data_IF_053878319636
#
_entry.id   IF_053878319636
#
_cell.length_a   1.000
_cell.length_b   1.000
_cell.length_c   1.000
_cell.angle_alpha   90.00
_cell.angle_beta   90.00
_cell.angle_gamma   90.00
#
_symmetry.space_group_name_H-M   'P 1'
#
loop_
_entity.id
_entity.type
_entity.pdbx_description
1 polymer ?
#
# COMPACT_ATOMS: atom_id res chain seq x y z
N UNK A 1 13.21 -2.72 21.83
CA UNK A 1 13.30 -3.24 20.31
C UNK A 1 11.70 -3.85 20.20
N UNK A 2 11.02 -2.91 20.01
CA UNK A 2 9.72 -3.45 19.17
C UNK A 2 9.57 -4.45 17.62
N UNK A 3 8.76 -5.89 18.02
CA UNK A 3 8.15 -5.96 16.91
C UNK A 3 6.99 -6.07 16.62
N UNK A 4 6.71 -5.81 15.01
CA UNK A 4 5.68 -5.85 14.30
C UNK A 4 4.95 -7.11 13.69
N UNK A 5 3.41 -7.33 14.16
CA UNK A 5 2.86 -8.06 13.59
C UNK A 5 2.13 -7.95 12.56
N UNK A 6 2.63 -8.27 11.47
CA UNK A 6 2.53 -8.12 9.77
C UNK A 6 1.72 -8.98 9.53
N UNK A 7 0.25 -9.04 9.36
CA UNK A 7 -1.13 -9.88 8.61
C UNK A 7 -1.04 -10.00 6.91
N UNK A 8 -1.04 -11.09 6.63
CA UNK A 8 -1.39 -11.21 5.05
C UNK A 8 -2.46 -10.83 5.05
N UNK A 9 -2.92 -10.08 3.86
CA UNK A 9 -4.18 -9.34 3.61
C UNK A 9 -4.62 -10.55 2.49
N UNK A 10 -4.26 -11.77 2.57
CA UNK A 10 -5.07 -12.89 1.52
C UNK A 10 -6.29 -13.42 2.04
N UNK A 11 -7.24 -12.29 2.61
CA UNK A 11 -8.53 -12.47 3.63
C UNK A 11 -9.63 -12.42 2.14
N UNK A 12 -9.57 -12.19 1.19
CA UNK A 12 -10.48 -11.72 0.08
C UNK A 12 -10.43 -13.08 -0.71
N UNK A 13 -10.95 -14.19 -0.28
CA UNK A 13 -12.21 -15.22 -0.60
C UNK A 13 -10.60 -16.17 -0.71
N UNK A 14 -9.98 -17.13 -0.16
CA UNK A 14 -9.52 -18.93 -0.60
C UNK A 14 -10.57 -19.23 0.64
N UNK A 15 -11.25 -19.66 -0.89
CA UNK A 15 -12.39 -21.10 -0.21
C UNK A 15 -10.69 -22.30 0.42
N UNK A 16 -10.57 -22.24 1.58
CA UNK A 16 -9.53 -23.52 2.03
C UNK A 16 -10.33 -24.69 2.07
N UNK A 17 -10.80 -25.08 0.94
CA UNK A 17 -11.27 -26.65 1.29
C UNK A 17 -10.32 -27.57 0.38
N UNK A 18 -9.18 -26.96 0.24
CA UNK A 18 -7.71 -27.83 -0.48
C UNK A 18 -6.72 -27.06 0.27
N UNK A 19 -5.74 -28.50 0.81
CA UNK A 19 -4.74 -28.13 1.67
C UNK A 19 -3.86 -27.36 0.77
N UNK A 20 -3.18 -26.19 1.77
CA UNK A 20 -1.79 -25.20 1.30
C UNK A 20 -0.80 -25.71 2.00
N UNK A 21 0.77 -25.97 1.25
CA UNK A 21 1.82 -26.27 1.72
C UNK A 21 2.72 -25.28 1.93
N UNK A 22 3.06 -25.61 3.45
CA UNK A 22 3.98 -24.49 4.23
C UNK A 22 5.42 -25.25 3.76
N UNK A 23 6.34 -24.87 3.17
CA UNK A 23 8.13 -25.27 2.68
C UNK A 23 8.69 -24.43 3.25
N UNK A 24 9.98 -25.19 4.44
CA UNK A 24 11.18 -23.98 4.63
C UNK A 24 11.80 -24.74 3.36
N UNK A 25 12.36 -23.99 3.20
CA UNK A 25 13.40 -23.37 2.57
C UNK A 25 14.27 -22.05 2.07
N UNK A 26 15.67 -22.50 2.45
CA UNK A 26 16.92 -21.78 2.05
C UNK A 26 17.23 -20.50 2.82
N UNK A 27 17.63 -20.77 3.59
CA UNK A 27 18.79 -19.95 4.37
C UNK A 27 20.19 -21.36 4.13
N UNK A 28 21.37 -21.20 3.79
CA UNK A 28 22.13 -22.10 3.36
C UNK A 28 22.42 -23.09 4.68
N UNK A 29 22.86 -24.37 4.81
CA UNK A 29 22.80 -24.88 5.54
C UNK A 29 23.70 -24.87 6.72
N UNK A 30 23.48 -25.01 8.38
CA UNK A 30 22.26 -25.80 8.59
C UNK A 30 21.46 -24.46 9.28
N UNK A 31 20.39 -24.53 8.63
CA UNK A 31 19.33 -23.24 9.52
C UNK A 31 18.23 -23.84 9.67
N UNK A 32 18.34 -24.54 11.08
CA UNK A 32 16.56 -25.26 11.52
C UNK A 32 15.82 -24.24 11.54
N UNK A 33 14.28 -24.49 11.88
CA UNK A 33 13.43 -23.64 12.96
C UNK A 33 12.63 -25.01 13.70
N UNK A 34 11.66 -24.18 14.40
CA UNK A 34 11.12 -25.02 15.55
C UNK A 34 9.46 -25.02 14.82
N UNK A 35 8.13 -25.61 15.30
CA UNK A 35 7.19 -25.53 15.18
C UNK A 35 6.70 -25.45 16.76
N UNK A 36 6.40 -24.73 17.80
CA UNK A 36 5.68 -24.61 18.86
C UNK A 36 3.68 -24.52 18.24
N UNK A 37 2.96 -25.93 18.56
CA UNK A 37 1.88 -25.99 18.93
C UNK A 37 1.21 -25.35 20.38
N UNK A 38 0.44 -24.59 20.39
CA UNK A 38 -0.33 -24.37 22.08
C UNK A 38 -1.66 -24.86 21.73
N UNK A 39 -2.29 -26.18 22.34
CA UNK A 39 -3.41 -26.01 22.66
C UNK A 39 -4.30 -25.93 23.84
N UNK A 40 -4.93 -24.42 23.67
CA UNK A 40 -5.73 -24.45 25.25
C UNK A 40 -6.67 -25.40 25.21
N UNK A 41 -7.20 -26.21 24.85
CA UNK A 41 -8.41 -27.16 25.23
C UNK A 41 -8.12 -28.51 26.65
N UNK A 42 -6.47 -28.54 26.40
CA UNK A 42 -6.08 -29.78 27.63
C UNK A 42 -5.47 -29.47 28.82
N UNK A 43 -5.63 -27.73 28.79
CA UNK A 43 -4.81 -27.63 30.24
C UNK A 43 -3.65 -28.09 30.52
N UNK A 44 -2.76 -28.90 29.89
CA UNK A 44 -1.65 -29.25 29.67
C UNK A 44 -0.49 -28.46 28.99
N UNK A 45 0.00 -27.43 29.57
CA UNK A 45 1.03 -26.77 29.20
C UNK A 45 2.24 -27.48 28.78
N UNK A 46 2.83 -27.69 27.84
CA UNK A 46 4.13 -27.33 26.62
C UNK A 46 3.86 -27.90 25.67
N UNK A 47 3.98 -26.88 24.65
CA UNK A 47 3.59 -27.13 23.11
C UNK A 47 3.98 -28.19 22.41
N UNK A 48 3.63 -28.92 21.69
CA UNK A 48 4.88 -29.87 21.19
C UNK A 48 5.94 -29.05 20.20
N UNK A 49 7.10 -29.21 20.67
CA UNK A 49 8.19 -28.85 19.78
C UNK A 49 8.46 -29.83 18.63
N UNK A 50 8.06 -29.49 17.65
CA UNK A 50 8.72 -29.71 16.18
C UNK A 50 10.04 -29.30 15.73
N UNK A 51 11.26 -29.80 15.77
CA UNK A 51 12.11 -29.69 14.89
C UNK A 51 11.65 -29.57 13.26
N UNK A 52 12.15 -28.43 12.70
CA UNK A 52 12.24 -28.65 10.97
C UNK A 52 13.37 -28.86 10.56
N UNK A 53 13.88 -29.11 9.50
CA UNK A 53 15.06 -29.49 8.97
C UNK A 53 15.34 -28.69 7.60
N UNK A 54 15.96 -27.76 7.46
CA UNK A 54 16.51 -27.33 6.15
C UNK A 54 16.02 -27.73 5.13
N UNK A 55 15.13 -27.16 4.25
CA UNK A 55 14.25 -27.66 3.02
C UNK A 55 12.88 -28.94 3.07
N UNK A 56 12.97 -29.03 4.37
CA UNK A 56 11.75 -29.43 5.14
C UNK A 56 10.73 -29.17 4.88
N UNK A 57 9.35 -30.27 3.88
CA UNK A 57 8.01 -29.56 3.65
C UNK A 57 6.64 -29.69 4.57
N UNK A 58 6.25 -29.38 5.27
CA UNK A 58 4.77 -29.67 6.23
C UNK A 58 3.82 -28.83 5.83
N UNK A 59 2.61 -29.76 5.58
CA UNK A 59 1.22 -28.78 5.48
C UNK A 59 0.83 -28.35 6.14
N UNK A 60 0.00 -27.03 6.02
CA UNK A 60 -0.82 -26.65 7.23
C UNK A 60 -2.35 -26.60 6.45
N UNK A 61 -3.00 -27.21 7.01
CA UNK A 61 -4.38 -27.11 7.00
C UNK A 61 -5.52 -27.36 8.16
N UNK A 62 -7.13 -26.71 7.80
CA UNK A 62 -7.57 -26.61 8.92
C UNK A 62 -8.63 -27.99 8.89
N UNK A 63 -9.13 -28.55 10.08
CA UNK A 63 -9.89 -29.05 10.25
C UNK A 63 -10.85 -29.19 11.38
N UNK A 64 -11.77 -29.64 11.62
CA UNK A 64 -12.72 -29.60 12.68
C UNK A 64 -12.96 -28.28 13.58
N UNK A 65 -12.23 -27.22 13.32
CA UNK A 65 -12.11 -26.22 13.58
C UNK A 65 -10.83 -25.77 14.00
N UNK A 66 -9.41 -26.82 14.12
CA UNK A 66 -7.92 -26.86 14.63
C UNK A 66 -7.80 -26.89 13.58
N UNK A 67 -6.10 -25.69 13.63
CA UNK A 67 -4.81 -26.45 12.34
C UNK A 67 -4.40 -27.67 12.70
N UNK A 68 -4.45 -28.62 11.19
CA UNK A 68 -3.72 -29.15 11.25
C UNK A 68 -2.07 -29.04 10.39
N UNK A 69 -1.06 -29.39 10.99
CA UNK A 69 0.50 -29.41 10.83
C UNK A 69 0.72 -30.95 10.29
N UNK A 70 0.98 -30.97 9.16
CA UNK A 70 1.44 -32.36 8.45
C UNK A 70 2.48 -32.67 7.65
N UNK A 71 3.03 -33.51 7.74
CA UNK A 71 4.44 -33.39 6.80
C UNK A 71 5.28 -35.33 7.22
N UNK A 72 6.37 -35.32 6.40
CA UNK A 72 6.67 -36.97 6.61
C UNK A 72 6.39 -37.77 8.16
N UNK A 73 7.20 -36.76 9.57
CA UNK A 73 7.39 -37.18 10.60
C UNK A 73 6.31 -36.65 11.83
N UNK A 74 5.62 -35.77 10.97
CA UNK A 74 5.35 -34.57 11.69
C UNK A 74 3.22 -35.03 11.38
N UNK A 75 2.57 -35.01 12.67
CA UNK A 75 0.99 -34.37 12.30
C UNK A 75 0.42 -34.13 13.86
N UNK A 76 0.18 -32.80 13.55
CA UNK A 76 -0.09 -32.25 15.19
C UNK A 76 -1.35 -31.53 14.86
N UNK A 77 -2.36 -31.49 15.53
CA UNK A 77 -3.35 -30.54 15.66
C UNK A 77 -3.22 -29.17 16.75
N UNK A 78 -3.50 -28.01 16.54
CA UNK A 78 -3.42 -27.12 17.61
C UNK A 78 -4.45 -26.09 17.02
N UNK A 79 -4.89 -24.96 17.98
CA UNK A 79 -5.69 -23.77 17.55
C UNK A 79 -4.81 -22.76 16.70
N UNK A 80 -3.13 -22.43 17.39
CA UNK A 80 -1.95 -21.68 17.04
C UNK A 80 -1.01 -22.48 16.99
N UNK A 81 0.12 -22.49 15.88
CA UNK A 81 1.24 -22.62 15.40
C UNK A 81 2.01 -21.59 15.36
N UNK A 82 3.28 -21.58 16.08
CA UNK A 82 3.84 -20.99 15.93
C UNK A 82 5.80 -21.57 15.34
N UNK A 83 5.97 -20.43 13.95
CA UNK A 83 7.09 -20.78 13.00
C UNK A 83 8.23 -20.54 13.39
N UNK A 84 8.61 -20.59 14.68
CA UNK A 84 10.62 -19.65 14.95
C UNK A 84 11.25 -20.12 14.12
N UNK A 85 12.19 -19.28 13.49
CA UNK A 85 13.07 -20.00 12.90
C UNK A 85 14.46 -20.19 12.99
N UNK A 86 15.54 -20.54 13.34
CA UNK A 86 16.72 -20.21 14.20
C UNK A 86 17.70 -19.28 13.32
N UNK A 87 18.30 -18.59 13.93
CA UNK A 87 19.33 -17.20 13.42
C UNK A 87 18.36 -16.52 11.99
N UNK A 88 19.04 -16.58 10.94
CA UNK A 88 18.53 -15.50 9.46
C UNK A 88 17.23 -16.60 8.75
N UNK A 89 17.35 -17.78 9.32
CA UNK A 89 16.05 -18.59 8.94
C UNK A 89 15.00 -18.04 8.41
N UNK A 90 13.90 -18.01 7.28
CA UNK A 90 12.83 -17.31 6.77
C UNK A 90 11.97 -19.09 6.56
N UNK A 91 11.18 -18.90 6.53
CA UNK A 91 9.76 -19.66 6.42
C UNK A 91 9.11 -19.49 4.90
N UNK A 92 9.11 -20.10 3.88
CA UNK A 92 8.46 -19.89 2.33
C UNK A 92 7.36 -20.56 2.48
N UNK A 93 6.07 -19.72 2.26
CA UNK A 93 4.70 -19.83 2.13
C UNK A 93 4.39 -20.35 1.13
N UNK A 94 3.84 -21.56 0.61
CA UNK A 94 3.37 -21.90 -1.18
C UNK A 94 1.91 -22.43 -0.98
N UNK A 95 1.10 -22.13 -1.83
CA UNK A 95 -0.22 -22.83 -2.31
C UNK A 95 -1.13 -21.80 -3.03
N UNK A 96 -1.97 -22.68 -3.62
CA UNK A 96 -3.33 -22.29 -4.50
C UNK A 96 -4.13 -21.08 -3.64
N UNK A 97 -4.46 -21.05 -2.79
CA UNK A 97 -4.36 -20.03 -1.98
C UNK A 97 -3.77 -19.01 -1.32
N UNK A 98 -2.62 -18.53 -1.88
CA UNK A 98 -1.74 -17.87 -1.87
C UNK A 98 -1.74 -17.36 -3.03
N UNK A 99 -2.01 -15.94 -2.98
CA UNK A 99 -1.95 -14.86 -4.06
C UNK A 99 -0.61 -14.28 -4.76
N UNK A 100 0.01 -15.41 -6.00
CA UNK A 100 1.49 -15.12 -6.16
C UNK A 100 2.64 -15.87 -5.76
N UNK A 101 3.87 -15.10 -6.41
CA UNK A 101 5.13 -16.46 -5.97
C UNK A 101 5.39 -16.80 -4.73
N UNK A 102 5.94 -17.92 -4.77
CA UNK A 102 6.65 -18.25 -3.18
C UNK A 102 7.92 -17.06 -2.73
N UNK A 103 7.19 -16.91 -1.52
CA UNK A 103 7.55 -15.95 -0.84
C UNK A 103 8.14 -16.52 0.74
N UNK A 104 9.13 -16.23 1.14
CA UNK A 104 10.04 -16.41 2.26
C UNK A 104 10.05 -15.07 3.11
N UNK A 105 9.35 -15.08 4.55
CA UNK A 105 9.14 -14.59 5.68
C UNK A 105 10.15 -14.64 6.87
N UNK A 106 10.82 -14.05 6.59
CA UNK A 106 11.92 -13.47 7.94
C UNK A 106 11.26 -13.33 9.43
N UNK A 107 11.78 -14.01 10.28
CA UNK A 107 11.08 -13.99 11.80
C UNK A 107 10.08 -15.25 12.25
N UNK A 108 9.75 -15.05 13.00
CA UNK A 108 8.09 -15.63 13.85
C UNK A 108 7.10 -15.82 13.15
N UNK A 109 6.72 -16.95 11.59
CA UNK A 109 5.37 -17.24 11.26
C UNK A 109 4.26 -17.63 12.56
N UNK A 110 3.18 -16.79 12.82
CA UNK A 110 2.41 -17.79 13.44
C UNK A 110 0.83 -17.81 12.89
N UNK A 111 0.43 -19.00 13.02
CA UNK A 111 -1.08 -19.76 12.38
C UNK A 111 -2.04 -19.41 13.30
N UNK A 112 -3.13 -19.21 12.87
CA UNK A 112 -4.29 -19.69 13.85
C UNK A 112 -5.80 -19.45 13.15
N UNK A 113 -6.01 -20.40 13.85
CA UNK A 113 -7.91 -20.93 13.35
C UNK A 113 -8.39 -20.10 13.88
N UNK A 114 -8.91 -19.00 12.36
CA UNK A 114 -10.40 -17.92 13.04
C UNK A 114 -11.82 -18.78 12.96
N UNK A 115 -12.85 -18.89 13.53
CA UNK A 115 -13.99 -19.13 13.21
C UNK A 115 -14.78 -17.78 12.97
N UNK A 116 -14.27 -16.61 12.71
CA UNK A 116 -14.78 -15.21 11.53
C UNK A 116 -14.46 -15.65 10.38
N UNK A 117 -15.23 -15.28 9.46
CA UNK A 117 -15.23 -15.33 8.29
C UNK A 117 -15.20 -17.16 8.03
N UNK A 118 -16.08 -17.69 8.30
CA UNK A 118 -16.73 -18.98 7.81
C UNK A 118 -15.39 -19.85 8.35
N UNK A 119 -14.55 -19.78 9.71
CA UNK A 119 -13.66 -20.81 9.30
C UNK A 119 -12.33 -20.56 8.87
N UNK A 120 -11.98 -19.34 8.51
CA UNK A 120 -10.36 -18.68 7.58
C UNK A 120 -9.48 -18.99 8.09
N UNK A 121 -8.28 -19.37 7.81
CA UNK A 121 -6.53 -19.34 8.34
C UNK A 121 -5.86 -18.31 8.59
N UNK A 122 -5.39 -17.65 9.42
CA UNK A 122 -4.87 -16.14 9.72
C UNK A 122 -3.31 -16.69 9.72
N UNK A 123 -2.63 -16.11 9.02
CA UNK A 123 -0.83 -16.15 9.08
C UNK A 123 -0.70 -14.47 9.54
N UNK A 124 0.08 -14.65 10.58
CA UNK A 124 0.82 -13.45 10.87
C UNK A 124 2.29 -13.54 11.19
N UNK A 125 3.04 -12.85 10.55
CA UNK A 125 4.32 -12.74 10.27
C UNK A 125 4.97 -11.52 11.53
N UNK A 126 5.62 -12.06 12.62
CA UNK A 126 6.37 -11.33 13.75
C UNK A 126 7.37 -10.98 13.44
N UNK A 127 8.04 -9.97 12.85
CA UNK A 127 9.16 -9.40 12.36
C UNK A 127 9.96 -7.92 13.19
N UNK A 128 11.26 -8.23 13.04
CA UNK A 128 11.91 -7.07 13.16
C UNK A 128 11.55 -6.03 12.83
N UNK A 129 11.15 -4.65 13.52
CA UNK A 129 11.05 -3.47 12.77
C UNK A 129 11.60 -3.05 11.86
N UNK A 130 12.81 -3.23 12.01
CA UNK A 130 14.19 -2.83 11.23
C UNK A 130 14.27 -3.69 9.85
N UNK A 131 14.00 -5.10 10.00
CA UNK A 131 13.84 -5.96 8.69
C UNK A 131 12.34 -5.61 7.98
N UNK A 132 11.24 -5.57 8.74
CA UNK A 132 10.04 -4.55 8.04
C UNK A 132 10.22 -3.77 7.11
N UNK A 133 10.89 -2.72 8.43
CA UNK A 133 11.15 -1.43 7.05
C UNK A 133 12.01 -1.88 5.87
N UNK A 134 13.20 -2.39 6.03
CA UNK A 134 14.01 -2.88 4.71
C UNK A 134 12.98 -3.30 3.82
N UNK A 135 12.40 -4.65 4.16
CA UNK A 135 11.89 -5.38 2.97
C UNK A 135 10.88 -3.70 2.43
N UNK A 136 9.73 -3.45 3.40
CA UNK A 136 8.87 -2.71 2.64
C UNK A 136 9.89 -1.23 1.67
N UNK A 137 10.70 -0.81 2.18
CA UNK A 137 11.86 0.19 0.98
C UNK A 137 12.09 -0.43 -0.54
N UNK A 138 12.11 -2.12 -0.70
CA UNK A 138 12.95 -2.51 -1.42
C UNK A 138 11.20 -2.82 -2.34
N UNK A 139 10.44 -3.62 -1.30
CA UNK A 139 8.89 -3.38 -2.21
C UNK A 139 8.47 -2.23 -2.58
N UNK A 140 8.32 -0.91 -2.44
CA UNK A 140 7.70 0.17 -2.31
C UNK A 140 8.56 1.15 -2.96
N UNK A 141 9.52 1.50 -2.84
CA UNK A 141 10.20 2.40 -3.78
C UNK A 141 11.52 1.81 -4.87
N UNK A 142 11.67 1.03 -4.94
CA UNK A 142 12.18 0.46 -6.01
C UNK A 142 13.76 1.21 -6.60
N UNK A 143 14.09 2.08 -6.41
CA UNK A 143 15.18 3.05 -6.95
C UNK A 143 16.68 2.99 -5.99
N UNK A 144 17.53 3.51 -6.48
CA UNK A 144 18.79 3.22 -6.18
C UNK A 144 19.47 3.61 -5.31
N UNK A 145 19.08 5.12 -5.40
CA UNK A 145 19.83 5.98 -4.22
C UNK A 145 19.94 5.97 -3.17
N UNK A 146 20.54 6.32 -2.39
CA UNK A 146 20.56 6.07 -0.93
C UNK A 146 20.07 7.08 -0.04
N UNK A 147 19.92 8.35 -0.34
CA UNK A 147 19.30 9.45 0.24
C UNK A 147 17.48 9.28 0.46
N UNK A 148 16.87 9.27 -0.86
CA UNK A 148 15.83 8.57 -1.03
C UNK A 148 14.81 6.93 -0.22
N UNK A 149 16.15 6.23 -0.19
CA UNK A 149 15.98 5.34 0.58
C UNK A 149 16.11 4.85 1.88
N UNK A 150 17.04 5.98 2.26
CA UNK A 150 16.94 6.69 3.82
C UNK A 150 15.75 7.32 4.53
N UNK A 151 15.11 8.40 3.19
CA UNK A 151 13.66 9.04 3.50
C UNK A 151 12.82 8.10 3.48
N UNK A 152 12.59 7.33 2.67
CA UNK A 152 11.05 5.93 2.50
C UNK A 152 11.55 5.42 3.68
N UNK A 153 12.88 5.23 4.22
CA UNK A 153 13.07 3.91 5.83
C UNK A 153 12.29 4.67 7.01
N UNK A 154 12.31 5.86 6.96
CA UNK A 154 12.04 6.86 8.01
C UNK A 154 10.34 7.01 7.48
N UNK A 155 9.78 7.25 6.38
CA UNK A 155 8.64 7.46 6.20
C UNK A 155 7.99 6.16 6.59
N UNK A 156 8.63 5.12 6.22
CA UNK A 156 7.71 3.40 6.85
C UNK A 156 7.69 3.46 8.05
N UNK A 157 8.54 3.61 8.72
CA UNK A 157 9.35 3.31 10.38
C UNK A 157 7.55 3.90 10.87
N UNK A 158 7.72 5.53 10.39
CA UNK A 158 6.48 5.69 11.01
C UNK A 158 5.22 5.76 11.21
N UNK A 159 4.85 5.65 9.45
CA UNK A 159 3.31 5.06 9.30
C UNK A 159 3.14 3.57 10.44
N UNK A 160 4.27 2.34 9.96
CA UNK A 160 4.26 1.13 10.66
C UNK A 160 3.92 1.27 12.35
N UNK A 161 4.56 2.03 12.62
CA UNK A 161 4.31 2.35 14.04
C UNK A 161 2.93 3.13 14.44
N UNK A 162 2.68 4.27 13.62
CA UNK A 162 1.39 4.89 14.05
C UNK A 162 0.24 3.90 13.78
N UNK A 163 0.52 3.25 12.81
CA UNK A 163 -0.62 2.17 12.96
C UNK A 163 -0.57 1.27 13.71
N UNK A 164 0.27 0.90 13.99
CA UNK A 164 0.39 -0.01 15.18
C UNK A 164 -0.27 0.43 16.30
N UNK A 165 -0.36 2.10 16.68
CA UNK A 165 -0.99 2.23 18.13
C UNK A 165 -2.58 2.49 17.62
N UNK A 166 -2.79 2.81 16.17
CA UNK A 166 -4.05 2.66 16.47
C UNK A 166 -4.89 1.35 16.33
N UNK A 167 -4.47 0.51 15.65
CA UNK A 167 -5.00 -0.78 15.56
C UNK A 167 -4.58 -1.68 16.46
N UNK A 168 -5.52 -1.68 17.37
CA UNK A 168 -5.55 -2.73 18.83
C UNK A 168 -5.69 -4.34 18.30
N UNK A 169 -5.83 -4.34 17.51
CA UNK A 169 -5.92 -5.98 16.70
C UNK A 169 -4.64 -6.94 17.32
N UNK A 170 -5.35 -8.15 16.40
CA UNK A 170 -4.17 -9.67 16.79
C UNK A 170 -3.21 -9.23 15.95
N UNK A 171 -2.73 -8.19 15.20
CA UNK A 171 -1.72 -7.81 13.92
C UNK A 171 -1.53 -6.47 13.83
N UNK A 172 -0.80 -5.59 13.35
CA UNK A 172 -0.28 -4.14 13.40
C UNK A 172 -0.70 -3.23 12.19
N UNK A 173 -0.33 -4.51 11.71
CA UNK A 173 -0.54 -4.21 9.92
C UNK A 173 -1.11 -5.42 8.46
N UNK A 174 -1.26 -4.68 7.61
CA UNK A 174 -1.45 -6.01 6.16
C UNK A 174 -0.26 -5.91 5.31
N UNK A 175 0.04 -6.88 4.46
CA UNK A 175 1.14 -6.79 3.88
C UNK A 175 0.86 -6.43 2.45
N UNK A 176 -0.50 -5.78 1.54
CA UNK A 176 -0.47 -5.31 0.59
C UNK A 176 -1.12 -3.66 0.75
N UNK A 177 -1.25 -2.85 -0.52
CA UNK A 177 -1.36 -2.12 -0.87
C UNK A 177 -2.02 -1.04 0.20
N UNK A 178 -3.08 -1.43 0.96
CA UNK A 178 -4.23 -0.90 1.75
C UNK A 178 -3.19 -0.67 3.50
N UNK A 179 -2.11 -0.86 3.52
CA UNK A 179 -1.14 -0.46 4.65
C UNK A 179 -0.13 -0.51 3.63
N UNK A 180 1.36 -1.55 3.24
CA UNK A 180 2.44 -1.34 2.72
C UNK A 180 2.63 -2.42 1.90
N UNK A 181 3.44 -2.49 0.97
CA UNK A 181 3.40 -3.69 0.69
C UNK A 181 4.38 -4.45 0.89
N UNK A 182 4.83 -5.34 1.92
CA UNK A 182 5.20 -6.38 2.63
C UNK A 182 5.44 -7.83 2.01
N UNK A 183 6.75 -7.78 1.26
CA UNK A 183 7.13 -8.98 0.13
C UNK A 183 8.35 -9.81 1.28
N UNK A 184 8.24 -9.78 2.55
CA UNK A 184 9.47 -10.56 3.43
C UNK A 184 10.52 -10.30 3.08
N UNK A 185 11.52 -11.44 2.40
CA UNK A 185 12.73 -11.67 2.32
C UNK A 185 13.07 -11.05 0.69
N UNK A 186 11.81 -11.12 -0.47
CA UNK A 186 12.14 -10.71 -1.38
C UNK A 186 12.24 -8.80 -2.04
N UNK A 187 11.85 -8.29 -0.73
CA UNK A 187 12.13 -6.68 -0.30
C UNK A 187 13.42 -6.73 0.08
N UNK A 188 14.03 -7.55 0.42
CA UNK A 188 15.57 -7.14 1.47
C UNK A 188 16.49 -7.24 0.03
N UNK A 189 17.74 -6.16 0.09
CA UNK A 189 18.89 -5.92 -0.35
C UNK A 189 19.78 -5.63 0.57
N UNK A 190 21.23 -5.49 0.07
CA UNK A 190 21.69 -4.60 0.96
C UNK A 190 22.32 -3.39 1.08
N UNK A 191 21.12 -2.81 0.08
CA UNK A 191 20.86 -1.36 -0.25
C UNK A 191 20.07 -0.82 1.10
N UNK A 192 18.82 -1.65 1.20
CA UNK A 192 17.74 -1.64 1.81
C UNK A 192 17.70 -1.85 3.43
N UNK A 193 18.66 -3.18 3.37
CA UNK A 193 18.99 -2.86 4.64
C UNK A 193 19.54 -2.38 5.44
N UNK A 194 20.85 -1.35 4.47
CA UNK A 194 22.08 -0.41 5.10
C UNK A 194 21.15 0.93 5.41
N UNK A 195 20.11 1.42 4.67
CA UNK A 195 19.15 2.43 4.41
C UNK A 195 18.11 2.52 6.02
N UNK A 196 17.31 1.47 5.98
CA UNK A 196 17.01 1.30 7.51
C UNK A 196 17.68 0.93 8.50
N UNK A 197 19.09 0.59 8.28
CA UNK A 197 19.93 0.60 9.49
C UNK A 197 20.49 2.12 9.97
N UNK A 198 20.63 2.71 8.90
CA UNK A 198 21.28 4.01 8.84
C UNK A 198 20.13 5.22 9.75
N UNK A 199 19.06 4.39 9.04
CA UNK A 199 17.73 5.73 9.84
C UNK A 199 17.73 4.78 11.01
N UNK A 200 18.35 4.25 12.09
CA UNK A 200 17.32 3.31 12.71
C UNK A 200 16.49 3.49 13.96
N UNK A 201 15.41 4.24 14.36
CA UNK A 201 14.59 4.37 15.33
C UNK A 201 14.33 5.85 14.92
N UNK A 202 14.46 6.73 14.06
CA UNK A 202 14.46 7.68 13.82
C UNK A 202 12.73 7.45 13.04
N UNK A 203 12.20 8.65 13.51
CA UNK A 203 10.51 8.53 13.10
C UNK A 203 9.77 10.12 12.97
N UNK A 204 8.92 10.39 11.57
CA UNK A 204 8.36 12.43 12.25
C UNK A 204 7.54 12.19 13.34
N UNK A 205 7.30 12.79 13.72
CA UNK A 205 6.53 13.73 14.39
C UNK A 205 5.96 15.07 14.15
N UNK A 206 4.79 15.45 14.73
CA UNK A 206 4.33 17.09 14.69
C UNK A 206 3.44 17.01 16.14
N UNK A 207 4.09 17.71 17.08
CA UNK A 207 3.76 18.02 18.25
C UNK A 207 3.80 17.40 19.33
N UNK A 208 4.92 16.58 18.86
CA UNK A 208 5.43 15.23 19.57
C UNK A 208 4.59 13.71 19.15
N UNK A 209 3.37 13.66 18.53
CA UNK A 209 2.68 12.69 17.66
C UNK A 209 3.60 12.16 16.31
N UNK A 210 3.17 10.29 16.32
CA UNK A 210 3.53 10.31 14.81
C UNK A 210 2.35 10.69 14.02
N UNK A 211 3.44 11.49 12.96
CA UNK A 211 2.35 11.95 11.80
C UNK A 211 2.08 10.14 11.51
N UNK A 212 1.00 10.72 9.73
CA UNK A 212 0.96 10.58 9.10
C UNK A 212 1.72 10.25 8.09
N UNK A 213 2.75 9.43 7.90
CA UNK A 213 3.82 9.49 6.92
C UNK A 213 3.13 8.77 5.73
N UNK A 214 2.47 9.52 4.94
CA UNK A 214 1.93 9.30 3.44
C UNK A 214 3.13 9.94 2.66
N UNK A 215 2.94 8.49 0.97
CA UNK A 215 4.10 8.83 0.39
C UNK A 215 2.98 7.96 -0.71
N UNK A 216 3.72 8.47 -2.09
CA UNK A 216 2.89 7.92 -3.68
C UNK A 216 3.97 7.91 -4.09
N UNK A 217 4.05 7.44 -5.61
CA UNK A 217 5.46 7.02 -6.57
C UNK A 217 5.74 8.77 -7.52
N UNK A 218 4.55 9.05 -7.70
CA UNK A 218 4.88 10.74 -8.60
C UNK A 218 4.05 11.79 -8.74
N UNK A 219 4.00 12.47 -7.90
CA UNK A 219 3.17 14.07 -7.81
C UNK A 219 2.62 14.56 -9.24
N UNK A 220 3.63 14.52 -10.39
CA UNK A 220 3.03 15.12 -11.63
C UNK A 220 3.29 16.44 -10.98
N UNK A 221 4.20 16.81 -10.55
CA UNK A 221 4.65 18.26 -9.97
C UNK A 221 4.45 19.49 -9.24
N UNK A 222 3.18 18.84 -8.43
CA UNK A 222 2.40 19.38 -7.49
C UNK A 222 1.91 18.33 -6.53
N UNK A 223 2.01 18.32 -4.89
CA UNK A 223 1.49 17.39 -4.08
C UNK A 223 0.30 17.81 -3.84
N UNK A 224 -0.60 17.25 -2.75
CA UNK A 224 -1.72 17.41 -2.49
C UNK A 224 -1.52 17.74 -1.16
N UNK A 225 -2.29 18.72 -0.87
CA UNK A 225 -3.20 18.58 0.62
C UNK A 225 -4.24 17.50 0.76
N UNK A 226 -4.02 16.89 2.57
CA UNK A 226 -4.60 15.64 2.52
C UNK A 226 -6.01 15.77 2.40
N UNK A 227 -6.98 16.85 2.76
CA UNK A 227 -8.23 17.10 2.62
C UNK A 227 -8.80 17.45 1.35
N UNK A 228 -7.86 17.43 -0.07
CA UNK A 228 -8.32 17.48 -1.16
C UNK A 228 -8.64 16.03 -2.03
N UNK A 229 -7.83 15.39 -1.09
CA UNK A 229 -7.62 13.58 -1.63
C UNK A 229 -8.40 12.44 -0.65
N UNK A 230 -8.31 13.03 0.93
CA UNK A 230 -9.10 12.41 1.50
C UNK A 230 -9.88 12.96 2.51
N UNK A 231 -11.10 12.37 3.15
CA UNK A 231 -12.00 12.66 3.92
C UNK A 231 -11.51 12.67 5.10
N UNK A 232 -11.81 13.93 5.65
CA UNK A 232 -11.11 14.47 6.91
C UNK A 232 -10.36 15.68 7.44
N UNK A 233 -10.03 15.82 8.61
CA UNK A 233 -9.66 17.01 8.58
C UNK A 233 -8.08 17.64 7.95
N UNK A 234 -7.89 19.04 8.00
CA UNK A 234 -6.51 19.44 7.21
C UNK A 234 -5.39 18.77 8.52
N UNK A 235 -4.62 18.24 7.80
CA UNK A 235 -3.27 17.60 8.70
C UNK A 235 -2.22 18.56 8.30
N UNK A 236 -1.66 19.59 9.46
CA UNK A 236 -0.88 20.38 9.31
C UNK A 236 0.54 20.17 8.55
N UNK A 237 0.77 19.02 8.25
CA UNK A 237 2.32 18.25 8.24
C UNK A 237 1.93 17.88 6.73
N UNK A 238 0.70 17.70 5.73
CA UNK A 238 0.29 16.70 4.81
C UNK A 238 -0.37 18.14 3.94
N UNK A 239 0.57 19.48 3.62
CA UNK A 239 0.21 20.39 2.29
C UNK A 239 0.44 20.14 1.17
N UNK A 240 -0.06 20.87 -0.13
CA UNK A 240 0.28 20.58 -1.37
C UNK A 240 1.32 21.54 -1.36
N UNK A 241 1.91 21.52 -2.50
CA UNK A 241 3.25 22.03 -2.44
C UNK A 241 4.02 21.70 -3.95
N UNK A 242 4.76 23.21 -4.77
CA UNK A 242 5.31 22.46 -6.07
C UNK A 242 6.36 21.68 -5.88
N UNK A 243 6.42 20.75 -6.78
CA UNK A 243 7.37 19.54 -6.90
C UNK A 243 8.19 19.56 -7.51
N UNK A 244 8.98 20.51 -7.75
CA UNK A 244 9.90 20.55 -9.25
C UNK A 244 10.68 18.92 -9.00
N UNK A 245 11.27 18.36 -8.49
CA UNK A 245 11.95 17.35 -8.50
C UNK A 245 11.32 16.18 -9.09
N UNK A 246 9.73 15.89 -9.11
CA UNK A 246 9.14 14.96 -9.45
C UNK A 246 8.67 15.54 -10.85
N UNK A 247 8.69 17.01 -10.97
CA UNK A 247 8.65 17.09 -12.60
C UNK A 247 9.77 17.16 -13.42
N UNK A 248 11.33 17.18 -12.69
CA UNK A 248 12.16 17.07 -13.92
C UNK A 248 12.58 15.52 -13.82
N UNK A 249 11.81 14.69 -13.12
CA UNK A 249 12.74 13.34 -12.99
C UNK A 249 11.63 12.16 -13.32
N UNK A 250 10.16 12.26 -13.25
CA UNK A 250 9.25 11.14 -12.94
C UNK A 250 8.94 10.91 -14.44
N UNK A 251 9.11 9.24 -15.07
CA UNK A 251 8.08 9.01 -16.49
C UNK A 251 7.18 8.84 -16.12
N UNK A 252 6.09 9.36 -14.76
CA UNK A 252 4.69 9.26 -14.34
C UNK A 252 4.30 10.91 -15.57
N UNK A 253 4.93 12.00 -16.64
CA UNK A 253 4.78 13.00 -16.58
C UNK A 253 5.12 13.04 -18.02
N UNK A 254 4.14 13.64 -18.93
CA UNK A 254 2.67 13.19 -18.99
C UNK A 254 2.52 11.53 -19.33
N UNK A 255 0.94 11.36 -19.09
CA UNK A 255 0.64 9.63 -19.30
C UNK A 255 -0.55 9.90 -20.05
N UNK A 256 -1.09 9.03 -20.89
CA UNK A 256 -2.07 9.12 -21.89
C UNK A 256 -2.70 8.15 -21.41
N UNK A 257 -4.13 7.66 -21.51
CA UNK A 257 -5.17 6.44 -21.54
C UNK A 257 -6.21 6.80 -22.44
N UNK A 258 -6.61 5.22 -23.19
CA UNK A 258 -7.71 5.77 -24.73
C UNK A 258 -8.25 4.28 -23.70
N UNK A 259 -10.14 4.47 -23.03
CA UNK A 259 -10.99 3.65 -22.73
C UNK A 259 -12.37 3.53 -23.41
N UNK A 260 -12.43 2.28 -23.83
CA UNK A 260 -13.97 2.00 -24.67
C UNK A 260 -15.06 2.97 -23.82
N UNK A 261 -15.71 3.94 -24.72
CA UNK A 261 -17.03 4.79 -23.95
C UNK A 261 -17.69 4.05 -23.53
N UNK A 262 -18.25 2.97 -24.45
CA UNK A 262 -19.49 1.61 -24.07
C UNK A 262 -19.23 1.16 -22.44
N UNK A 263 -17.74 0.13 -22.77
CA UNK A 263 -17.49 0.01 -21.54
C UNK A 263 -17.39 0.38 -20.44
N UNK A 264 -16.56 1.72 -19.89
CA UNK A 264 -16.52 2.83 -19.24
C UNK A 264 -18.18 3.34 -18.58
N UNK A 265 -18.85 3.60 -19.24
CA UNK A 265 -20.17 3.79 -18.99
C UNK A 265 -21.23 3.10 -18.75
N UNK A 266 -20.73 1.52 -19.03
CA UNK A 266 -21.52 0.20 -18.27
C UNK A 266 -20.73 0.22 -16.93
N UNK A 267 -19.53 0.52 -17.03
CA UNK A 267 -18.79 0.50 -15.38
C UNK A 267 -19.15 0.88 -14.17
N UNK A 268 -19.16 2.66 -15.07
CA UNK A 268 -20.23 3.62 -14.05
C UNK A 268 -21.62 3.11 -13.46
N UNK A 269 -22.38 2.78 -14.71
CA UNK A 269 -23.68 2.41 -14.13
C UNK A 269 -23.93 1.24 -13.09
N UNK A 270 -23.27 0.46 -13.26
CA UNK A 270 -22.63 -0.94 -12.20
C UNK A 270 -22.42 -0.38 -11.37
N UNK A 271 -21.61 0.89 -10.97
CA UNK A 271 -21.05 1.25 -9.73
C UNK A 271 -21.74 2.20 -9.13
N UNK A 272 -22.67 2.97 -9.56
CA UNK A 272 -23.19 4.21 -9.06
C UNK A 272 -24.80 4.20 -9.00
N UNK A 273 -25.56 3.30 -9.74
CA UNK A 273 -26.80 3.10 -9.98
C UNK A 273 -27.53 4.51 -10.57
N UNK A 274 -28.42 4.17 -11.67
CA UNK A 274 -29.03 4.78 -12.43
C UNK A 274 -27.93 4.79 -13.99
N UNK A 275 -28.50 4.73 -15.38
CA UNK A 275 -28.03 4.67 -16.54
C UNK A 275 -27.08 5.80 -16.63
N UNK A 276 -25.57 5.48 -16.78
CA UNK A 276 -24.79 7.13 -17.07
C UNK A 276 -24.61 6.79 -18.25
N UNK A 277 -24.30 7.91 -18.91
CA UNK A 277 -24.34 8.09 -20.21
C UNK A 277 -23.18 9.58 -21.05
N UNK A 278 -22.58 10.03 -19.66
CA UNK A 278 -21.17 10.58 -19.75
C UNK A 278 -21.01 11.13 -18.61
N UNK A 279 -20.28 12.12 -18.21
CA UNK A 279 -19.55 12.90 -16.87
C UNK A 279 -18.78 13.92 -17.11
N UNK A 280 -18.88 14.92 -16.36
CA UNK A 280 -18.29 16.18 -16.82
C UNK A 280 -17.24 16.47 -15.44
N UNK A 281 -15.90 17.09 -15.49
CA UNK A 281 -15.12 17.61 -14.32
C UNK A 281 -15.80 18.68 -13.90
N UNK A 282 -16.47 18.59 -12.65
CA UNK A 282 -17.25 19.99 -11.92
C UNK A 282 -16.28 20.54 -11.32
N UNK A 283 -15.58 19.99 -10.46
CA UNK A 283 -13.86 21.04 -9.70
C UNK A 283 -12.63 20.28 -9.49
N UNK A 284 -12.14 21.32 -9.70
CA UNK A 284 -10.81 20.50 -9.42
C UNK A 284 -9.72 21.42 -7.70
N UNK A 285 -9.49 20.82 -7.50
CA UNK A 285 -8.45 20.74 -6.30
C UNK A 285 -7.69 22.47 -6.55
N UNK A 286 -7.13 23.11 -5.92
CA UNK A 286 -6.01 23.88 -5.94
C UNK A 286 -4.41 23.41 -6.54
N UNK A 287 -4.19 22.39 -6.39
CA UNK A 287 -2.95 21.83 -6.82
C UNK A 287 -3.40 21.09 -8.42
N UNK A 288 -4.54 21.04 -8.81
CA UNK A 288 -5.38 20.75 -10.03
C UNK A 288 -5.60 19.54 -10.19
N UNK A 289 -6.04 18.74 -9.46
CA UNK A 289 -6.53 17.32 -8.85
C UNK A 289 -8.01 17.37 -9.30
N UNK A 290 -8.62 16.49 -10.05
CA UNK A 290 -10.00 16.30 -10.02
C UNK A 290 -10.58 15.96 -8.59
N UNK A 291 -10.96 17.00 -8.14
CA UNK A 291 -11.55 17.11 -6.77
C UNK A 291 -13.17 16.30 -7.11
N UNK A 292 -14.30 16.86 -8.05
CA UNK A 292 -15.72 15.96 -8.10
C UNK A 292 -15.85 15.97 -9.84
N UNK A 293 -16.86 15.24 -9.47
CA UNK A 293 -17.39 14.73 -11.12
C UNK A 293 -18.78 14.98 -10.99
N UNK A 294 -19.24 15.37 -12.06
CA UNK A 294 -20.80 14.80 -12.48
C UNK A 294 -20.84 13.50 -13.30
N UNK A 295 -21.66 12.59 -12.82
CA UNK A 295 -22.04 11.59 -13.80
C UNK A 295 -23.37 12.02 -14.03
N UNK A 296 -23.47 12.19 -15.84
CA UNK A 296 -24.46 12.58 -16.48
C UNK A 296 -25.58 11.25 -16.52
N UNK A 297 -27.16 10.95 -15.51
CA UNK A 297 -27.71 9.83 -15.60
C UNK A 297 -28.68 10.12 -16.68
N UNK A 298 -29.49 9.39 -17.68
CA UNK A 298 -30.48 9.56 -18.30
C UNK A 298 -31.89 8.94 -17.24
N UNK A 299 -32.97 10.45 -17.30
CA UNK A 299 -34.00 10.04 -16.45
C UNK A 299 -33.57 10.13 -14.64
N UNK A 300 -32.57 10.11 -14.52
CA UNK A 300 -32.20 10.78 -13.11
C UNK A 300 -31.57 11.84 -12.91
N UNK A 301 -31.47 12.39 -11.58
CA UNK A 301 -30.81 13.74 -11.60
C UNK A 301 -28.71 13.53 -11.86
N UNK A 302 -28.23 14.46 -12.10
CA UNK A 302 -27.31 14.45 -12.22
C UNK A 302 -26.01 13.70 -10.63
N UNK A 303 -25.55 12.76 -11.06
CA UNK A 303 -24.79 12.53 -9.37
C UNK A 303 -23.26 13.07 -9.40
N UNK A 304 -22.86 13.77 -8.25
CA UNK A 304 -21.88 14.54 -7.93
C UNK A 304 -20.95 12.86 -7.22
N UNK A 305 -19.80 12.45 -7.99
CA UNK A 305 -19.25 11.49 -7.77
C UNK A 305 -17.06 12.61 -7.41
N UNK A 306 -16.72 11.79 -6.35
CA UNK A 306 -15.38 12.15 -6.07
C UNK A 306 -14.10 12.02 -7.02
N UNK A 307 -13.08 12.68 -7.17
CA UNK A 307 -12.04 12.18 -8.54
C UNK A 307 -11.12 10.98 -7.69
N UNK A 308 -11.43 10.58 -6.52
CA UNK A 308 -11.04 9.20 -6.25
C UNK A 308 -12.06 8.29 -5.69
N UNK A 309 -13.05 8.35 -6.13
CA UNK A 309 -14.07 7.57 -6.40
C UNK A 309 -14.12 6.91 -7.95
N UNK A 310 -14.51 8.01 -8.48
CA UNK A 310 -14.26 7.55 -10.29
C UNK A 310 -13.42 7.06 -10.42
N UNK A 311 -11.56 7.44 -9.99
CA UNK A 311 -10.54 7.00 -10.36
C UNK A 311 -10.63 5.47 -9.91
N UNK A 312 -11.31 5.22 -9.21
CA UNK A 312 -11.07 3.44 -8.12
C UNK A 312 -12.67 2.60 -8.83
N UNK A 313 -13.30 3.22 -9.58
CA UNK A 313 -14.20 2.32 -10.27
C UNK A 313 -13.87 2.15 -11.26
N UNK A 314 -12.82 2.80 -11.92
CA UNK A 314 -12.01 3.13 -13.37
C UNK A 314 -10.97 1.73 -13.22
N UNK A 315 -10.08 1.72 -12.06
CA UNK A 315 -8.82 0.90 -12.12
C UNK A 315 -9.45 -0.37 -12.22
N UNK A 316 -10.53 -0.66 -11.26
CA UNK A 316 -11.16 -1.91 -11.18
C UNK A 316 -11.56 -2.86 -12.08
N UNK A 317 -12.16 -1.83 -13.36
CA UNK A 317 -12.87 -2.42 -13.90
C UNK A 317 -11.65 -2.60 -15.38
N UNK A 318 -10.75 -1.68 -15.40
CA UNK A 318 -9.82 -1.78 -16.42
C UNK A 318 -8.19 -2.15 -16.58
N UNK A 319 -7.87 -2.28 -14.84
CA UNK A 319 -6.56 -2.65 -14.38
C UNK A 319 -6.27 -1.14 -13.74
N UNK A 320 -5.42 -1.73 -12.63
CA UNK A 320 -5.24 -0.98 -11.48
C UNK A 320 -4.01 0.09 -11.53
N UNK A 321 -3.38 0.11 -12.73
CA UNK A 321 -3.01 1.95 -13.30
C UNK A 321 -3.33 2.09 -14.54
N UNK A 322 -4.99 1.68 -14.63
CA UNK A 322 -5.10 2.41 -16.13
C UNK A 322 -5.72 4.19 -15.71
N UNK A 323 -6.18 4.92 -14.55
CA UNK A 323 -6.14 6.24 -14.69
C UNK A 323 -4.60 6.23 -13.25
N UNK A 324 -3.46 6.86 -13.41
CA UNK A 324 -2.54 6.54 -12.78
C UNK A 324 -2.82 7.58 -11.21
N UNK A 325 -3.37 8.98 -11.84
CA UNK A 325 -3.61 9.89 -10.91
C UNK A 325 -4.70 10.24 -10.97
N UNK A 326 -5.22 11.08 -10.05
CA UNK A 326 -6.59 11.98 -10.14
C UNK A 326 -6.19 13.01 -10.80
N UNK A 327 -5.29 13.53 -11.36
CA UNK A 327 -4.52 14.83 -11.94
C UNK A 327 -4.80 14.24 -13.82
N UNK A 328 -5.79 14.46 -14.27
CA UNK A 328 -5.96 14.50 -15.57
C UNK A 328 -7.15 15.07 -16.14
N UNK A 329 -7.17 15.53 -17.60
CA UNK A 329 -8.24 15.98 -18.57
C UNK A 329 -8.93 14.39 -18.67
N UNK A 330 -10.11 14.52 -19.33
CA UNK A 330 -10.55 13.73 -20.32
C UNK A 330 -11.65 14.33 -21.30
N UNK A 331 -11.58 13.94 -22.32
CA UNK A 331 -12.12 13.89 -23.07
C UNK A 331 -12.67 13.12 -24.17
N UNK A 332 -14.09 13.03 -24.60
CA UNK A 332 -14.84 11.89 -25.75
C UNK A 332 -13.76 12.38 -27.37
N UNK A 333 -13.42 11.69 -27.51
CA UNK A 333 -13.29 10.70 -28.84
C UNK A 333 -13.95 9.71 -29.53
N UNK A 334 -15.31 10.11 -30.20
CA UNK A 334 -15.48 9.04 -31.08
C UNK A 334 -16.41 8.05 -30.07
N UNK A 335 -16.19 6.62 -30.43
CA UNK A 335 -16.41 5.84 -29.57
C UNK A 335 -15.31 5.53 -28.15
N UNK A 336 -14.21 6.60 -27.72
CA UNK A 336 -13.46 6.52 -26.66
C UNK A 336 -13.50 7.79 -26.14
N UNK A 337 -13.32 7.20 -24.77
CA UNK A 337 -13.12 8.61 -23.97
C UNK A 337 -10.87 8.56 -23.83
N UNK A 338 -10.79 9.73 -23.99
CA UNK A 338 -9.25 9.97 -23.69
C UNK A 338 -8.54 10.86 -22.74
N UNK A 339 -7.74 9.94 -21.65
CA UNK A 339 -7.57 10.58 -20.36
C UNK A 339 -5.55 10.82 -20.58
N UNK A 340 -5.80 12.18 -20.39
CA UNK A 340 -4.56 13.18 -20.53
C UNK A 340 -4.02 13.60 -19.16
N UNK A 341 -3.03 13.09 -18.41
CA UNK A 341 -2.62 13.23 -16.90
C UNK A 341 -1.34 13.11 -16.46
N UNK A 342 -0.83 13.13 -15.30
CA UNK A 342 0.27 13.49 -15.18
C UNK A 342 0.18 12.77 -13.58
N UNK A 343 1.45 12.40 -13.07
CA UNK A 343 1.62 11.90 -11.73
C UNK A 343 0.83 10.18 -11.16
N UNK A 344 1.17 9.61 -10.71
CA UNK A 344 0.96 8.22 -10.41
C UNK A 344 0.73 8.17 -8.32
N UNK A 345 -0.19 7.94 -8.22
CA UNK A 345 -0.77 7.70 -6.88
C UNK A 345 -1.72 9.08 -6.51
N UNK A 346 -1.51 8.78 -4.81
CA UNK A 346 -2.64 9.96 -4.24
C UNK A 346 -2.52 11.64 -4.39
N UNK A 347 -0.74 11.52 -4.39
CA UNK A 347 -0.04 12.97 -4.22
C UNK A 347 -0.12 13.27 -3.18
N UNK A 348 -0.31 12.98 -1.81
CA UNK A 348 0.02 13.30 -0.58
C UNK A 348 1.02 12.91 0.18
N UNK A 349 1.79 13.86 0.60
CA UNK A 349 3.09 13.80 1.60
C UNK A 349 4.08 12.85 0.26
N UNK A 350 5.51 12.31 0.62
CA UNK A 350 6.26 12.22 -0.21
C UNK A 350 5.91 11.32 -1.10
N UNK A 351 6.51 12.01 -2.27
CA UNK A 351 6.86 12.02 -3.98
C UNK A 351 7.98 10.79 -3.94
N UNK A 352 7.62 9.49 -4.45
CA UNK A 352 9.25 8.53 -4.43
C UNK A 352 10.28 9.00 -5.63
N UNK A 353 9.82 9.76 -6.99
CA UNK A 353 10.40 9.71 -7.88
C UNK A 353 11.22 11.43 -7.38
N UNK A 354 10.23 11.89 -6.70
CA UNK A 354 10.93 13.68 -6.28
C UNK A 354 11.78 13.54 -5.42
N UNK A 355 11.81 12.51 -4.37
CA UNK A 355 13.09 12.24 -3.53
C UNK A 355 14.20 11.71 -4.03
N UNK A 356 13.82 11.19 -5.45
CA UNK A 356 15.08 10.01 -5.84
C UNK A 356 15.70 11.38 -6.47
N UNK A 357 14.93 12.17 -7.53
CA UNK A 357 15.52 13.79 -7.87
C UNK A 357 16.11 14.27 -6.94
N UNK A 358 15.65 14.69 -5.74
CA UNK A 358 16.37 15.37 -4.44
C UNK A 358 17.89 14.41 -4.25
N UNK A 359 17.67 13.24 -4.08
CA UNK A 359 18.38 12.66 -3.30
C UNK A 359 19.97 12.87 -4.76
N UNK A 360 19.68 12.64 -5.91
CA UNK A 360 20.50 13.01 -7.16
C UNK A 360 21.06 14.20 -7.24
N UNK A 361 20.44 15.82 -6.76
CA UNK A 361 20.78 17.05 -6.42
C UNK A 361 21.69 17.00 -5.26
N UNK A 362 22.23 15.73 -4.27
CA UNK A 362 22.44 15.60 -3.04
C UNK A 362 21.95 16.45 -2.11
N UNK A 363 20.84 16.28 -2.03
CA UNK A 363 19.94 16.56 -0.51
C UNK A 363 20.08 15.15 0.18
N UNK A 364 20.28 15.58 1.33
CA UNK A 364 20.19 14.69 2.75
C UNK A 364 18.53 13.87 2.66
N UNK A 365 18.22 13.13 3.31
CA UNK A 365 17.50 12.45 3.83
C UNK A 365 16.21 13.29 4.75
N UNK A 366 17.06 14.02 5.67
CA UNK A 366 16.38 15.09 6.25
C UNK A 366 15.83 16.09 5.68
N UNK A 367 16.62 16.32 4.34
CA UNK A 367 16.07 17.77 3.24
C UNK A 367 14.87 17.26 2.60
N UNK A 368 14.92 16.21 1.76
CA UNK A 368 13.87 15.21 1.44
C UNK A 368 12.79 15.13 2.45
N UNK A 369 12.84 15.02 3.65
CA UNK A 369 11.69 14.20 4.52
C UNK A 369 11.24 16.07 4.72
N UNK A 370 11.97 17.04 5.20
CA UNK A 370 11.29 18.32 5.89
C UNK A 370 10.79 18.70 4.69
N UNK A 371 11.06 18.69 3.04
CA UNK A 371 10.52 19.27 1.84
C UNK A 371 9.25 18.26 1.77
N UNK A 372 9.03 17.09 2.30
CA UNK A 372 7.71 16.83 1.58
C UNK A 372 6.26 16.62 2.92
N UNK A 373 7.33 16.46 4.08
CA UNK A 373 6.28 16.72 5.51
C UNK A 373 6.78 18.41 6.24
N UNK A 374 5.62 18.98 6.19
CA UNK A 374 5.87 20.29 6.88
C UNK A 374 5.52 20.51 8.19
N UNK A 375 6.63 21.17 9.10
CA UNK A 375 6.80 21.56 10.28
C UNK A 375 6.54 20.41 11.16
N UNK A 376 7.76 19.01 10.41
CA UNK A 376 7.64 18.03 11.33
C UNK A 376 8.88 18.04 11.96
N UNK A 377 9.05 17.19 13.18
CA UNK A 377 10.47 16.98 13.82
C UNK A 377 10.85 15.66 13.34
N UNK A 378 11.95 15.00 13.12
CA UNK A 378 12.84 13.61 13.05
C UNK A 378 12.98 13.37 14.66
N UNK A 379 12.76 12.85 15.30
CA UNK A 379 12.63 12.30 16.48
C UNK A 379 12.78 10.36 16.53
N UNK A 380 13.48 10.57 17.97
CA UNK A 380 13.90 8.80 18.19
C UNK A 380 12.17 8.35 18.17
N UNK A 381 12.36 6.56 18.34
CA UNK A 381 10.97 6.37 18.22
C UNK A 381 10.79 6.10 20.39
N UNK A 382 12.15 6.46 20.82
CA UNK A 382 11.82 6.63 22.44
C UNK A 382 11.30 7.99 22.91
N UNK A 383 11.39 8.65 22.19
CA UNK A 383 11.33 10.35 22.00
C UNK A 383 9.86 10.37 21.88
N UNK A 384 9.28 9.73 21.08
CA UNK A 384 8.20 9.52 20.07
C UNK A 384 7.18 8.68 21.59
N UNK A 385 7.27 7.58 22.04
CA UNK A 385 6.95 6.87 22.82
C UNK A 385 6.77 6.92 24.29
N UNK A 386 7.56 8.60 24.83
CA UNK A 386 7.55 8.73 25.85
C UNK A 386 6.76 10.70 26.08
N UNK A 387 6.23 10.98 24.84
CA UNK A 387 5.15 11.92 24.73
C UNK A 387 3.74 11.04 24.98
N UNK A 388 3.26 10.42 25.32
CA UNK A 388 1.69 10.43 25.45
C UNK A 388 1.04 11.87 25.15
N UNK A 389 0.29 11.93 24.13
CA UNK A 389 -0.32 13.08 24.11
C UNK A 389 -0.97 13.69 25.19
N UNK A 390 -1.02 14.77 25.28
CA UNK A 390 -1.61 15.63 26.79
C UNK A 390 -3.04 15.35 26.36
N UNK A 391 -3.66 14.86 27.54
CA UNK A 391 -5.18 14.61 27.61
C UNK A 391 -5.85 16.02 28.18
N UNK A 392 -6.28 16.72 27.27
CA UNK A 392 -6.95 17.62 27.51
C UNK A 392 -7.03 18.12 29.06
N UNK A 393 -6.49 19.31 29.52
CA UNK A 393 -6.07 19.84 30.44
C UNK A 393 -7.86 20.89 30.26
N UNK A 394 -8.69 20.30 30.90
CA UNK A 394 -9.96 20.76 31.54
C UNK A 394 -9.22 21.71 32.86
N UNK A 395 -9.48 22.92 32.63
CA UNK A 395 -9.23 24.28 33.56
C UNK A 395 -9.90 23.49 34.78
N UNK A 396 -8.84 23.90 36.02
CA UNK A 396 -9.19 23.94 37.30
C UNK A 396 -9.01 25.26 36.99
N UNK A 397 -10.00 26.44 36.75
CA UNK A 397 -10.32 27.42 37.52
C UNK A 397 -11.95 27.34 37.22
N UNK A 398 -12.54 26.87 39.06
CA UNK A 398 -13.65 28.02 39.13
C UNK A 398 -14.11 27.95 40.37
N UNK A 399 -12.97 28.03 41.76
CA UNK A 399 -13.87 27.91 42.87
C UNK A 399 -13.74 29.32 43.64
N UNK A 400 -14.35 30.09 43.11
CA UNK A 400 -14.98 31.66 43.78
C UNK A 400 -16.04 31.84 43.92
N UNK A 401 -17.11 31.49 43.46
CA UNK A 401 -18.52 32.14 44.23
C UNK A 401 -19.32 31.64 44.93
N UNK A 402 -19.48 31.95 46.42
CA UNK A 402 -20.46 31.50 47.44
C UNK A 402 -21.57 31.54 46.84
N UNK A 403 -22.90 30.90 47.73
CA UNK A 403 -23.82 31.05 48.24
C UNK A 403 -24.98 31.50 47.27
N UNK A 404 -26.15 30.47 47.03
CA UNK A 404 -27.53 30.93 48.36
C UNK A 404 -28.48 29.54 47.46
N UNK A 405 -29.08 28.67 48.35
CA UNK A 405 -30.59 28.19 48.65
C UNK A 405 -30.75 27.06 47.58
N UNK A 406 -30.95 25.77 48.40
CA UNK A 406 -32.26 25.01 49.36
C UNK A 406 -33.08 24.95 48.81
N UNK A 407 -33.38 23.23 48.95
CA UNK A 407 -34.93 22.82 48.51
C UNK A 407 -35.37 22.44 47.08
N UNK A 408 -35.94 21.60 46.82
CA UNK A 408 -36.71 20.32 47.77
C UNK A 408 -37.03 18.89 46.08
N UNK A 409 -36.98 18.12 47.03
CA UNK A 409 -37.89 16.75 45.82
C UNK A 409 -39.12 16.88 46.37
N UNK A 410 -39.73 16.00 45.87
CA UNK A 410 -40.64 14.92 46.25
C UNK A 410 -40.39 13.79 44.87
N UNK A 411 -40.96 12.59 45.46
CA UNK A 411 -41.17 11.46 44.37
C UNK A 411 -42.90 11.45 43.98
N UNK A 412 -42.86 10.76 42.60
CA UNK A 412 -43.58 9.35 42.51
C UNK A 412 -43.81 8.81 41.01
N UNK A 413 -43.75 7.51 40.36
CA UNK A 413 -44.66 6.57 40.34
C UNK A 413 -43.78 6.43 38.72
N UNK A 414 -43.22 4.75 39.36
CA UNK A 414 -43.26 3.84 38.21
C UNK A 414 -44.78 2.92 37.39
N UNK A 415 -44.53 2.01 36.81
CA UNK A 415 -43.64 1.51 35.49
C UNK A 415 -44.33 1.33 34.17
N UNK A 416 -43.62 1.31 32.75
CA UNK A 416 -44.14 0.56 32.17
C UNK A 416 -42.98 -0.13 31.13
N UNK A 417 -42.92 -1.34 30.56
CA UNK A 417 -42.15 -2.30 29.83
C UNK A 417 -42.28 -2.21 28.16
N UNK A 418 -41.32 -2.01 27.89
CA UNK A 418 -41.11 -2.23 26.51
C UNK A 418 -39.64 -2.58 25.82
N UNK A 419 -39.10 -3.64 25.33
CA UNK A 419 -38.22 -4.02 24.54
C UNK A 419 -38.04 -3.62 23.13
N UNK A 420 -36.97 -2.93 23.42
CA UNK A 420 -36.38 -2.87 21.92
C UNK A 420 -34.89 -2.90 21.96
N UNK A 421 -34.82 -3.94 20.53
CA UNK A 421 -33.35 -4.19 20.52
C UNK A 421 -33.00 -3.40 19.72
N UNK A 422 -31.50 -2.38 19.92
CA UNK A 422 -31.01 -2.09 19.03
C UNK A 422 -29.51 -2.45 18.75
N UNK A 423 -29.20 -3.41 17.94
CA UNK A 423 -27.74 -3.92 18.42
C UNK A 423 -27.05 -2.95 17.40
N UNK A 424 -26.33 -2.57 18.96
CA UNK A 424 -24.76 -1.63 18.37
C UNK A 424 -24.11 -2.27 17.42
N UNK A 425 -23.97 -1.70 16.05
CA UNK A 425 -23.34 -1.60 15.51
C UNK A 425 -21.94 -1.19 16.01
N UNK A 426 -20.87 -1.99 15.43
CA UNK A 426 -19.54 -1.75 15.96
C UNK A 426 -18.82 -0.58 15.09
N UNK A 427 -17.91 0.50 15.61
CA UNK A 427 -17.64 1.26 14.60
C UNK A 427 -16.72 1.02 13.49
N UNK A 428 -17.31 1.99 12.69
CA UNK A 428 -16.36 1.47 11.20
C UNK A 428 -14.81 2.14 11.32
N UNK A 429 -13.47 1.08 10.67
CA UNK A 429 -12.65 1.62 10.86
C UNK A 429 -12.34 2.90 10.14
N UNK A 430 -11.87 3.44 10.30
CA UNK A 430 -11.42 4.80 9.50
C UNK A 430 -10.77 4.81 7.76
N UNK A 431 -10.91 5.12 7.25
CA UNK A 431 -10.42 5.03 6.09
C UNK A 431 -9.17 5.21 5.83
N UNK A 432 -8.21 4.04 5.69
CA UNK A 432 -7.19 4.20 4.95
C UNK A 432 -6.69 4.73 3.96
N UNK A 433 -5.87 5.02 3.99
CA UNK A 433 -5.40 6.16 2.60
C UNK A 433 -4.48 4.34 1.45
N UNK A 434 -5.88 4.51 0.70
CA UNK A 434 -5.34 3.51 -0.46
C UNK A 434 -4.24 4.21 -1.14
N UNK A 435 -3.42 2.81 -1.57
CA UNK A 435 -2.69 2.92 -2.33
C UNK A 435 -1.30 3.40 -2.76
N UNK A 436 -0.04 3.06 -2.27
CA UNK A 436 1.37 3.27 -3.37
C UNK A 436 0.90 2.80 -4.48
N UNK A 437 1.07 3.73 -5.34
CA UNK A 437 2.15 3.32 -6.81
C UNK A 437 2.86 2.92 -6.83
N UNK A 438 3.00 2.06 -7.63
CA UNK A 438 4.23 1.34 -7.73
C UNK A 438 5.36 1.93 -8.74
N UNK A 439 6.75 1.58 -8.82
CA UNK A 439 7.60 1.78 -9.37
C UNK A 439 7.93 0.68 -10.85
N UNK A 440 7.47 0.94 -11.64
CA UNK A 440 7.71 -0.58 -12.57
C UNK A 440 9.60 -0.65 -12.77
N UNK A 441 9.88 -1.23 -12.16
CA UNK A 441 11.42 -1.75 -12.84
C UNK A 441 11.56 -2.79 -13.81
N UNK A 442 11.25 -2.07 -14.77
CA UNK A 442 11.47 -1.97 -16.53
C UNK A 442 13.62 -2.52 -16.19
N UNK A 443 14.07 -3.50 -16.65
CA UNK A 443 15.82 -3.88 -16.86
C UNK A 443 15.22 -3.37 -17.95
N UNK A 444 16.57 -2.33 -18.41
CA UNK A 444 17.32 -1.96 -19.86
C UNK A 444 18.48 -3.22 -19.80
N UNK A 445 17.74 -3.89 -20.83
CA UNK A 445 18.50 -5.21 -21.69
C UNK A 445 18.50 -4.19 -23.19
N UNK A 446 19.69 -3.72 -23.23
CA UNK A 446 20.08 -3.34 -24.70
C UNK A 446 20.54 -4.80 -25.81
N UNK A 447 19.30 -4.73 -26.03
CA UNK A 447 19.88 -5.84 -27.30
C UNK A 447 20.40 -4.96 -28.57
N UNK A 448 22.18 -5.55 -28.87
CA UNK A 448 22.61 -4.29 -29.95
C UNK A 448 21.92 -4.61 -31.53
N UNK A 449 22.23 -3.97 -31.98
CA UNK A 449 21.78 -4.62 -33.40
C UNK A 449 22.85 -5.90 -34.16
N UNK A 450 22.20 -6.43 -34.88
CA UNK A 450 23.27 -8.32 -35.57
C UNK A 450 23.99 -7.02 -36.07
N UNK A 451 25.10 -7.34 -36.14
CA UNK A 451 26.34 -6.98 -37.26
C UNK A 451 26.40 -8.22 -38.59
N UNK A 452 26.46 -7.77 -39.39
CA UNK A 452 26.64 -8.72 -40.44
C UNK A 452 27.65 -8.87 -41.02
N UNK A 453 28.36 -10.06 -40.77
CA UNK A 453 29.18 -11.19 -41.87
C UNK A 453 28.93 -12.33 -41.53
N UNK A 454 29.19 -13.30 -42.72
CA UNK A 454 29.65 -13.20 -43.85
C UNK A 454 28.99 -14.37 -44.67
N UNK A 455 29.61 -14.78 -45.64
CA UNK A 455 30.80 -14.75 -46.85
C UNK A 455 30.03 -14.95 -48.17
N UNK A 456 30.41 -15.23 -49.44
CA UNK A 456 30.60 -15.24 -50.64
C UNK A 456 29.94 -16.94 -50.62
N UNK A 457 29.34 -16.57 -52.33
CA UNK A 457 29.42 -17.37 -53.62
C UNK A 457 28.96 -16.68 -54.86
N UNK A 458 29.68 -17.18 -55.84
CA UNK A 458 29.60 -16.29 -57.23
C UNK A 458 28.52 -16.35 -58.00
N UNK A 459 29.00 -15.37 -59.23
CA UNK A 459 28.09 -15.64 -60.72
C UNK A 459 27.01 -14.72 -61.03
N UNK A 460 27.45 -13.45 -61.66
CA UNK A 460 27.76 -13.30 -63.32
C UNK A 460 26.60 -12.68 -64.23
N UNK A 461 27.09 -12.03 -65.34
CA UNK A 461 26.10 -11.44 -66.27
C UNK A 461 25.44 -10.48 -66.03
N UNK A 462 26.00 -9.32 -66.59
CA UNK A 462 25.00 -8.26 -67.69
C UNK A 462 24.26 -7.29 -67.14
N UNK A 463 25.07 -5.31 -67.49
CA UNK A 463 25.06 -4.93 -68.12
C UNK A 463 23.73 -3.72 -68.06
N UNK A 464 24.15 -2.45 -68.25
CA UNK A 464 23.21 -1.65 -68.98
C UNK A 464 22.19 -1.11 -67.93
N UNK A 465 21.88 0.58 -68.43
CA UNK A 465 22.24 1.83 -68.52
C UNK A 465 21.60 2.76 -68.60
N UNK A 466 22.01 4.38 -68.50
CA UNK A 466 20.86 5.42 -69.03
C UNK A 466 20.38 5.88 -67.71
N UNK A 467 20.47 7.73 -67.11
CA UNK A 467 20.84 8.77 -68.04
C UNK A 467 19.05 8.74 -67.37
N UNK A 468 18.70 9.98 -67.53
CA UNK A 468 19.17 11.46 -66.82
C UNK A 468 17.86 12.13 -66.71
N UNK A 469 17.82 13.47 -65.70
CA UNK A 469 17.22 14.71 -65.97
C UNK A 469 15.79 14.83 -64.90
N UNK A 470 16.57 16.02 -64.15
CA UNK A 470 15.58 16.78 -63.29
C UNK A 470 14.76 17.83 -64.06
N UNK A 471 14.20 19.08 -63.47
CA UNK A 471 13.28 18.94 -62.38
C UNK A 471 12.06 20.02 -62.99
N UNK A 472 11.20 20.23 -61.70
CA UNK A 472 10.40 21.10 -61.74
C UNK A 472 8.94 21.29 -61.14
N UNK A 473 8.96 21.88 -60.08
CA UNK A 473 7.33 23.13 -60.12
C UNK A 473 6.07 22.72 -59.21
N UNK A 474 6.24 23.28 -58.03
CA UNK A 474 4.48 24.33 -57.49
C UNK A 474 3.38 22.97 -57.14
N UNK A 475 3.25 23.41 -55.84
CA UNK A 475 1.98 24.03 -55.63
C UNK A 475 1.88 23.65 -54.28
N UNK A 476 1.91 25.14 -53.44
CA UNK A 476 0.72 24.94 -52.32
C UNK A 476 -0.21 24.26 -52.30
N UNK A 477 -1.19 23.76 -51.16
CA UNK A 477 -3.15 24.36 -50.53
C UNK A 477 -2.79 23.45 -48.88
N UNK A 478 -2.58 24.01 -48.20
CA UNK A 478 -2.81 23.20 -46.73
C UNK A 478 -4.36 22.96 -46.21
N UNK A 479 -4.55 21.95 -45.31
CA UNK A 479 -5.37 22.07 -44.72
C UNK A 479 -4.43 21.23 -43.31
#
# INVERSE_FOLDING_TARGET
MRRLRARSSRDARARLDRPGAIRAHDARPPACGSVVGANHRTGAGRGRLVRLQGGESVTLSRRAGELRLSGEEVNLFALELQFAPAGKAAFELRGDALSGEPTAYPGTLVARSSNANRGALRLINRVSLQTYVASVVGSEYGLKDEEGAKAMAVAVRTYALRAAEEEAGSYDLGDQVWSQRYEGTRGLSKATLRAARATRGQVLTHDGALIEAAYFSSSGGHTASNENVWEGEARPYLRGKPDPYDEAASPHIPWTQRLSRRKLLDALTRAFEGRVTGFVIDSRSPDGRVEMLELLRRGDENLPVSGPRFRRVVNQNFGYETLLSTFFDARRAGSRYVFEGKGFGHGVGLSQWGAHEMARQDHSYEDILHFYYTDVALSSVKEAERKPVAQTELNDQDDAAKDKRQGEAPAETTPENESDKAAAAPPLPSPSPLASAQIAADTLTTTPPPDSTARASAADTTAASLQKDDPETSKRIGW
#
